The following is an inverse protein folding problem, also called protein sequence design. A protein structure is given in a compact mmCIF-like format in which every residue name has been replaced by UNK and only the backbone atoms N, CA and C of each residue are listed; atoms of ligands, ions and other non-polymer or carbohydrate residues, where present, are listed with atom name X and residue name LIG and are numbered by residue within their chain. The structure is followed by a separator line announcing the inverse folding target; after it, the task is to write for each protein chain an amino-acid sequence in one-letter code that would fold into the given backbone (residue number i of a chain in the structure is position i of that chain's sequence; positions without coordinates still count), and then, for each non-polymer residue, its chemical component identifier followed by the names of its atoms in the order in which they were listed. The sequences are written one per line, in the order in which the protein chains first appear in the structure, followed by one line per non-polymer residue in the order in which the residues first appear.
data_IF_136155466142
#
_entry.id   IF_136155466142
#
_cell.length_a   1.000
_cell.length_b   1.000
_cell.length_c   1.000
_cell.angle_alpha   90.00
_cell.angle_beta   90.00
_cell.angle_gamma   90.00
#
_symmetry.space_group_name_H-M   'P 1'
#
loop_
_entity.id
_entity.type
_entity.pdbx_description
1 polymer ?
#
# COMPACT_ATOMS: atom_id res chain seq x y z
N UNK A 1 26.35 -11.74 -14.17
CA UNK A 1 25.21 -11.99 -13.17
C UNK A 1 24.02 -12.43 -13.99
N UNK A 2 23.71 -13.60 -14.33
CA UNK A 2 22.98 -14.07 -14.62
C UNK A 2 21.30 -13.47 -14.44
N UNK A 3 20.71 -12.37 -15.37
CA UNK A 3 19.50 -11.99 -15.33
C UNK A 3 18.71 -12.92 -15.32
N UNK A 4 17.03 -13.49 -14.75
CA UNK A 4 16.45 -14.59 -15.07
C UNK A 4 15.31 -13.16 -15.59
N UNK A 5 15.20 -12.12 -15.71
CA UNK A 5 14.51 -11.43 -16.38
C UNK A 5 14.57 -11.75 -18.34
N UNK A 6 15.29 -12.22 -18.84
CA UNK A 6 15.10 -12.70 -20.03
C UNK A 6 14.36 -14.03 -20.26
N UNK A 7 14.08 -14.75 -19.22
CA UNK A 7 13.85 -16.02 -19.31
C UNK A 7 12.61 -16.44 -18.76
N UNK A 8 11.86 -15.71 -18.27
CA UNK A 8 10.74 -15.21 -18.67
C UNK A 8 9.95 -13.81 -19.26
N UNK A 9 9.67 -14.71 -20.63
CA UNK A 9 9.36 -13.08 -21.11
C UNK A 9 8.50 -12.49 -20.22
N UNK A 10 9.08 -10.94 -20.57
CA UNK A 10 9.43 -9.61 -19.99
C UNK A 10 7.39 -9.36 -20.31
N UNK A 11 7.14 -9.71 -21.27
CA UNK A 11 5.49 -9.27 -21.50
C UNK A 11 4.57 -10.36 -20.70
N UNK A 12 4.81 -10.72 -19.93
CA UNK A 12 4.16 -11.73 -18.76
C UNK A 12 4.53 -11.77 -17.40
N UNK A 13 4.71 -10.88 -17.11
CA UNK A 13 4.99 -10.43 -15.49
C UNK A 13 4.34 -10.09 -14.75
N UNK A 14 3.45 -9.31 -15.08
CA UNK A 14 1.86 -8.60 -14.69
C UNK A 14 1.04 -10.03 -14.51
N UNK A 15 1.21 -10.83 -15.08
CA UNK A 15 0.76 -12.36 -14.79
C UNK A 15 0.92 -13.01 -13.94
N UNK A 16 2.23 -12.84 -13.17
CA UNK A 16 2.72 -14.04 -11.98
C UNK A 16 2.27 -13.62 -10.63
N UNK A 17 1.41 -14.53 -10.31
CA UNK A 17 0.77 -14.26 -8.83
C UNK A 17 1.30 -15.61 -8.15
N UNK A 18 1.20 -15.76 -6.74
CA UNK A 18 1.67 -16.36 -5.97
C UNK A 18 0.36 -17.16 -5.39
N UNK A 19 0.23 -17.88 -4.35
CA UNK A 19 -0.81 -18.84 -4.01
C UNK A 19 -2.36 -17.91 -3.01
N UNK A 20 -1.18 -16.70 -2.70
CA UNK A 20 -2.67 -15.62 -2.33
C UNK A 20 -2.82 -14.35 -2.90
N UNK A 21 -2.72 -14.54 -4.52
CA UNK A 21 -3.32 -13.88 -5.52
C UNK A 21 -1.69 -12.21 -5.30
N UNK A 22 -0.56 -12.38 -5.01
CA UNK A 22 0.31 -11.39 -4.80
C UNK A 22 0.63 -11.38 -6.09
N UNK A 23 0.99 -10.87 -6.86
CA UNK A 23 1.61 -10.06 -7.90
C UNK A 23 3.17 -9.63 -7.44
N UNK A 24 4.29 -9.42 -8.06
CA UNK A 24 5.31 -9.45 -7.97
C UNK A 24 5.63 -7.97 -6.80
N UNK A 25 4.53 -7.14 -6.94
CA UNK A 25 4.84 -5.81 -6.71
C UNK A 25 4.24 -6.22 -5.19
N UNK A 26 3.28 -6.48 -4.82
CA UNK A 26 2.78 -7.25 -3.30
C UNK A 26 4.47 -7.63 -2.78
N UNK A 27 4.75 -8.10 -3.32
CA UNK A 27 5.74 -9.14 -2.49
C UNK A 27 6.91 -8.06 -2.20
N UNK A 28 7.63 -7.27 -3.55
CA UNK A 28 8.69 -6.59 -2.90
C UNK A 28 8.22 -5.05 -2.06
N UNK A 29 6.84 -4.99 -1.81
CA UNK A 29 6.18 -3.81 -1.36
C UNK A 29 6.36 -4.70 -0.04
N UNK A 30 6.31 -5.46 0.38
CA UNK A 30 6.13 -6.38 1.66
C UNK A 30 7.00 -6.63 2.61
N UNK A 31 8.23 -6.61 1.73
CA UNK A 31 9.48 -6.77 2.43
C UNK A 31 10.44 -5.65 2.34
N UNK A 32 9.71 -4.50 2.08
CA UNK A 32 10.55 -3.42 1.98
C UNK A 32 11.43 -2.35 0.82
N UNK A 33 11.76 -3.30 -0.21
CA UNK A 33 12.79 -3.77 -0.89
C UNK A 33 12.10 -2.19 -2.09
N UNK A 34 12.07 -1.20 -2.06
CA UNK A 34 11.87 0.04 -2.66
C UNK A 34 12.40 0.20 -4.05
N UNK A 35 13.71 -0.29 -4.42
CA UNK A 35 14.02 0.13 -5.48
C UNK A 35 13.81 -0.95 -6.44
N UNK A 36 13.45 -2.34 -6.11
CA UNK A 36 12.98 -3.02 -6.37
C UNK A 36 11.45 -3.06 -6.96
N UNK A 37 10.67 -2.38 -6.31
CA UNK A 37 9.35 -2.28 -5.96
C UNK A 37 9.33 -1.10 -7.74
N UNK A 38 10.03 -0.24 -7.71
CA UNK A 38 10.70 1.05 -7.91
C UNK A 38 10.45 0.24 -9.99
N UNK A 39 11.75 -1.02 -9.68
CA UNK A 39 12.33 -1.30 -11.31
C UNK A 39 11.16 -2.15 -11.60
N UNK A 40 10.18 -2.91 -10.77
CA UNK A 40 9.40 -3.56 -11.52
C UNK A 40 8.21 -3.12 -11.67
N UNK A 41 7.57 -2.09 -10.93
CA UNK A 41 7.02 -1.08 -11.60
C UNK A 41 6.98 -0.88 -12.98
N UNK A 42 8.32 0.06 -13.53
CA UNK A 42 8.72 0.55 -14.73
C UNK A 42 8.57 -1.05 -15.53
N UNK A 43 8.18 -2.25 -15.33
CA UNK A 43 8.45 -3.00 -16.20
C UNK A 43 7.01 -3.58 -16.18
N UNK A 44 6.24 -3.52 -14.86
CA UNK A 44 4.81 -4.01 -15.30
C UNK A 44 3.66 -3.17 -15.49
N UNK A 45 3.97 -1.93 -15.34
CA UNK A 45 3.41 -0.91 -15.25
C UNK A 45 2.42 -0.62 -13.91
N UNK A 46 1.81 0.73 -13.71
CA UNK A 46 1.82 1.20 -12.73
C UNK A 46 0.52 0.57 -12.00
N UNK A 47 -0.66 0.15 -13.35
CA UNK A 47 -1.89 -0.35 -13.05
C UNK A 47 -1.72 -1.85 -12.30
N UNK A 48 -0.39 -2.55 -12.34
CA UNK A 48 -0.30 -3.84 -11.35
C UNK A 48 -0.47 -3.09 -9.68
N UNK A 49 -0.31 -1.84 -9.14
CA UNK A 49 -0.28 -1.07 -7.82
C UNK A 49 -1.49 -1.21 -7.42
N UNK A 50 -2.73 -1.60 -8.22
CA UNK A 50 -4.36 -1.41 -8.14
C UNK A 50 -4.55 -2.92 -7.84
N UNK A 51 -3.54 -3.62 -8.20
CA UNK A 51 -4.19 -5.19 -7.95
C UNK A 51 -4.13 -5.42 -6.69
N UNK A 52 -5.56 -5.94 -6.31
CA UNK A 52 -5.88 -6.38 -4.69
C UNK A 52 -5.27 -8.20 -4.82
N UNK A 53 -4.72 -8.53 -3.65
CA UNK A 53 -4.57 -10.09 -3.21
C UNK A 53 -5.95 -10.58 -2.46
N UNK A 54 -5.43 -11.59 -2.27
CA UNK A 54 -6.33 -12.54 -1.42
C UNK A 54 -7.49 -12.04 -0.28
N UNK A 55 -6.76 -11.16 0.35
CA UNK A 55 -6.38 -10.44 1.46
C UNK A 55 -7.51 -9.10 1.31
N UNK A 56 -7.41 -8.48 0.01
CA UNK A 56 -8.27 -7.58 -0.52
C UNK A 56 -7.17 -6.06 -0.77
N UNK A 57 -5.76 -6.83 -0.12
CA UNK A 57 -4.61 -5.42 0.20
C UNK A 57 -4.55 -5.38 -1.71
N UNK A 58 -4.06 -4.19 -1.43
CA UNK A 58 -3.04 -3.66 -2.91
C UNK A 58 -1.24 -3.92 -2.43
N UNK A 59 -0.55 -3.37 -3.05
CA UNK A 59 1.23 -3.72 -3.03
C UNK A 59 0.77 -2.30 -1.72
N UNK A 60 0.65 -1.52 -1.75
CA UNK A 60 0.37 -0.59 -0.64
C UNK A 60 -0.54 -1.18 0.62
N UNK A 61 -0.96 -1.35 0.80
CA UNK A 61 -2.24 -2.06 1.83
C UNK A 61 -1.23 -2.98 2.39
N UNK A 62 -0.58 -3.98 1.67
CA UNK A 62 0.43 -4.71 2.15
C UNK A 62 1.53 -4.35 2.39
N UNK A 63 2.28 -3.69 2.04
CA UNK A 63 3.19 -2.64 2.63
C UNK A 63 2.62 -1.59 3.91
N UNK A 64 1.90 -1.48 4.14
CA UNK A 64 1.35 -1.00 5.59
C UNK A 64 1.30 -2.24 6.64
N UNK A 65 0.72 -2.96 6.00
CA UNK A 65 0.52 -4.39 6.84
C UNK A 65 1.52 -4.53 7.48
N UNK A 66 3.24 -4.69 6.85
CA UNK A 66 4.05 -5.04 7.44
C UNK A 66 5.36 -3.80 7.17
N UNK A 67 4.81 -2.61 7.84
CA UNK A 67 5.29 -1.51 8.28
C UNK A 67 6.43 -1.01 7.35
N UNK A 68 6.36 -1.15 6.09
CA UNK A 68 7.40 -0.49 4.72
C UNK A 68 7.02 0.52 4.53
N UNK A 69 7.77 1.60 5.22
CA UNK A 69 7.34 3.16 5.34
C UNK A 69 7.75 3.66 3.70
N UNK A 70 9.31 2.83 3.64
CA UNK A 70 9.76 3.52 2.20
C UNK A 70 8.87 3.43 1.13
N UNK A 71 8.24 1.69 1.03
CA UNK A 71 7.78 1.43 -0.27
C UNK A 71 6.38 2.17 0.23
N UNK A 72 5.54 2.65 0.96
CA UNK A 72 4.40 3.05 0.95
C UNK A 72 4.58 4.95 0.58
N UNK A 73 5.61 5.17 0.93
CA UNK A 73 6.17 6.61 0.55
C UNK A 73 6.57 6.54 -1.11
N UNK A 74 7.22 6.12 -1.64
CA UNK A 74 7.35 5.83 -2.81
C UNK A 74 6.03 5.79 -3.81
N UNK A 75 4.95 5.02 -3.33
CA UNK A 75 3.80 4.64 -4.13
C UNK A 75 2.91 5.47 -3.82
N UNK A 76 2.81 6.44 -2.83
CA UNK A 76 1.66 7.86 -2.48
C UNK A 76 1.92 9.00 -3.21
N UNK A 77 3.79 9.05 -3.21
CA UNK A 77 4.19 10.42 -3.81
C UNK A 77 4.30 9.83 -5.14
N UNK A 78 4.44 9.15 -5.81
CA UNK A 78 5.56 9.10 -7.51
C UNK A 78 4.50 8.47 -8.39
N UNK A 79 3.33 7.93 -7.60
CA UNK A 79 2.62 7.10 -8.48
C UNK A 79 0.85 7.40 -8.45
N UNK A 80 -0.09 6.40 -9.07
CA UNK A 80 -1.64 6.92 -8.81
C UNK A 80 -2.31 6.48 -7.89
N UNK A 81 -1.02 5.77 -6.50
CA UNK A 81 -1.69 4.84 -5.11
C UNK A 81 -1.94 5.81 -4.73
N UNK A 82 -1.75 7.51 -4.73
CA UNK A 82 -2.23 8.50 -3.88
C UNK A 82 -3.71 8.52 -3.92
N UNK A 83 -4.23 8.00 -4.82
CA UNK A 83 -6.20 7.64 -5.00
C UNK A 83 -6.19 6.89 -3.24
N UNK A 84 -5.56 6.05 -3.15
CA UNK A 84 -6.32 5.04 -2.17
C UNK A 84 -5.68 5.83 -0.73
N UNK A 85 -5.30 7.04 -0.75
CA UNK A 85 -5.97 7.87 0.71
C UNK A 85 -7.62 8.17 0.60
N UNK A 86 -7.99 7.96 0.00
CA UNK A 86 -9.59 8.17 0.03
C UNK A 86 -10.37 7.09 0.03
N UNK A 87 -11.03 7.01 1.32
CA UNK A 87 -12.36 5.62 0.97
C UNK A 87 -12.85 5.41 -0.59
N UNK A 88 -13.21 4.02 -0.59
CA UNK A 88 -13.62 3.64 -1.60
C UNK A 88 -14.67 3.10 -1.01
N UNK A 89 -16.00 2.73 -1.95
CA UNK A 89 -17.03 2.08 -1.29
C UNK A 89 -16.92 0.65 -1.10
N UNK A 90 -15.64 0.03 -1.41
CA UNK A 90 -15.93 -1.68 -1.26
C UNK A 90 -14.62 -2.00 -0.22
N UNK A 91 -13.75 -0.59 0.04
CA UNK A 91 -12.19 -0.81 1.14
C UNK A 91 -12.19 0.42 1.80
N UNK A 92 -11.09 0.38 2.90
CA UNK A 92 -10.65 1.48 3.59
C UNK A 92 -9.41 2.02 2.82
N UNK A 93 -9.28 3.06 3.51
CA UNK A 93 -7.98 3.87 2.21
C UNK A 93 -6.60 3.65 3.85
N UNK A 94 -5.75 4.20 2.83
CA UNK A 94 -4.52 3.54 3.65
C UNK A 94 -4.36 4.05 4.83
N UNK A 95 -4.49 5.24 4.95
CA UNK A 95 -4.48 5.31 6.86
C UNK A 95 -5.40 4.68 7.89
N UNK A 96 -6.78 4.04 7.45
CA UNK A 96 -7.33 3.13 8.47
C UNK A 96 -6.41 1.93 8.42
N UNK A 97 -5.97 1.46 7.27
CA UNK A 97 -5.08 0.60 7.16
C UNK A 97 -3.83 0.64 8.34
N UNK A 98 -3.38 2.14 8.51
CA UNK A 98 -2.18 2.16 9.09
C UNK A 98 -2.77 1.94 10.75
N UNK A 99 -3.67 2.74 10.64
CA UNK A 99 -4.37 2.30 11.94
C UNK A 99 -4.66 0.83 12.68
N UNK A 100 -5.34 0.31 11.22
CA UNK A 100 -6.21 -1.29 11.86
C UNK A 100 -4.39 -2.23 12.10
N UNK A 101 -3.72 -1.64 11.67
CA UNK A 101 -1.99 -2.85 12.10
C UNK A 101 -1.35 -1.50 12.60
N UNK A 102 -1.50 -0.85 13.45
CA UNK A 102 -1.04 -0.07 14.64
C UNK A 102 0.86 0.59 13.85
N UNK A 103 0.74 0.54 12.75
CA UNK A 103 1.89 1.60 11.89
C UNK A 103 2.17 2.90 12.23
N UNK A 104 2.08 3.53 13.34
CA UNK A 104 2.49 4.65 14.07
C UNK A 104 3.49 5.55 12.78
N UNK A 105 4.60 4.78 12.66
CA UNK A 105 5.01 5.93 11.46
C UNK A 105 4.76 5.94 10.15
N UNK A 106 4.15 5.65 9.76
CA UNK A 106 3.21 5.38 8.46
C UNK A 106 2.39 6.12 8.51
N UNK A 107 1.32 6.01 9.25
CA UNK A 107 0.24 6.81 9.71
C UNK A 107 0.32 8.45 9.83
N UNK A 108 1.30 8.62 10.77
CA UNK A 108 2.06 10.19 10.80
C UNK A 108 2.93 10.62 9.55
N UNK A 109 3.26 9.74 8.67
CA UNK A 109 3.73 10.35 7.50
C UNK A 109 2.43 10.95 6.71
N UNK A 110 1.55 9.94 6.90
CA UNK A 110 0.50 10.27 5.78
C UNK A 110 -0.34 11.02 6.28
N UNK A 111 -0.63 11.30 7.40
CA UNK A 111 -1.46 12.71 8.22
C UNK A 111 -0.77 13.77 7.72
N UNK A 112 0.98 14.18 7.63
CA UNK A 112 1.81 15.16 7.12
C UNK A 112 1.41 15.23 5.90
N UNK A 113 1.57 14.29 4.92
CA UNK A 113 1.48 14.52 3.13
C UNK A 113 0.38 14.64 2.98
N UNK A 114 -1.29 14.21 3.86
CA UNK A 114 -2.17 14.67 3.14
C UNK A 114 -2.85 16.12 3.59
N UNK A 115 -1.93 16.65 4.49
CA UNK A 115 -2.42 18.08 5.14
C UNK A 115 -1.52 18.95 4.55
N UNK A 116 -0.22 18.64 3.66
CA UNK A 116 0.64 19.09 2.94
C UNK A 116 -0.04 18.96 1.62
N UNK A 117 -1.07 18.28 1.20
CA UNK A 117 -2.03 17.78 -0.40
C UNK A 117 -3.36 18.72 -0.23
N UNK A 118 -3.21 19.06 0.90
CA UNK A 118 -4.76 19.59 1.95
C UNK A 118 -6.15 18.14 1.27
N UNK A 119 -5.28 17.46 1.21
CA UNK A 119 -6.34 16.16 1.79
C UNK A 119 -6.44 15.88 2.45
N UNK A 120 -8.54 15.80 2.87
CA UNK A 120 -9.02 15.76 4.02
C UNK A 120 -8.74 14.63 4.85
N UNK A 121 -8.59 14.93 6.32
CA UNK A 121 -8.44 14.18 7.02
C UNK A 121 -9.60 13.40 8.02
N UNK A 122 -10.59 13.82 7.48
CA UNK A 122 -12.05 13.42 8.33
C UNK A 122 -13.21 12.46 7.31
N UNK A 123 -11.96 11.70 6.41
CA UNK A 123 -12.28 10.89 6.05
C UNK A 123 -12.72 9.84 7.19
N UNK A 124 -13.97 9.01 6.82
CA UNK A 124 -14.35 7.50 7.63
C UNK A 124 -14.64 6.61 6.48
N UNK A 125 -14.24 5.31 6.80
CA UNK A 125 -14.64 3.92 6.47
C UNK A 125 -15.73 3.29 6.16
N UNK A 126 -16.18 2.46 6.10
CA UNK A 126 -17.67 1.70 5.92
C UNK A 126 -18.72 1.66 6.87
N UNK A 127 -18.09 1.46 8.15
CA UNK A 127 -18.27 1.85 9.08
C UNK A 127 -18.54 2.94 10.03
N UNK A 128 -18.27 3.97 9.49
CA UNK A 128 -18.22 5.30 9.96
C UNK A 128 -17.07 5.88 11.30
N UNK A 129 -16.35 4.44 10.95
CA UNK A 129 -15.05 4.87 11.67
C UNK A 129 -13.97 5.97 10.85
N UNK A 130 -13.04 6.91 11.81
CA UNK A 130 -12.08 7.20 11.26
C UNK A 130 -10.84 6.12 11.63
N UNK A 131 -9.46 6.56 10.85
CA UNK A 131 -7.61 5.91 11.82
C UNK A 131 -7.89 5.62 12.77
N UNK A 132 -8.17 6.79 13.50
CA UNK A 132 -8.46 6.86 15.30
C UNK A 132 -9.16 6.37 16.18
N UNK A 133 -10.56 6.07 15.12
CA UNK A 133 -11.43 5.02 15.85
C UNK A 133 -10.79 3.29 15.24
N UNK A 134 -10.66 3.54 14.60
CA UNK A 134 -9.40 1.68 14.30
C UNK A 134 -8.57 1.64 14.81
N UNK A 135 -7.53 2.23 15.07
CA UNK A 135 -6.35 2.08 15.85
C UNK A 135 -6.80 2.05 17.43
N UNK A 136 -7.79 2.95 18.28
CA UNK A 136 -8.71 2.56 19.23
C UNK A 136 -9.33 0.79 19.28
N UNK A 137 -9.66 0.66 18.38
CA UNK A 137 -10.52 -0.71 18.26
C UNK A 137 -9.75 -1.53 18.92
N UNK A 138 -8.40 -2.01 18.08
CA UNK A 138 -7.33 -2.46 18.07
C UNK A 138 -6.05 -2.58 19.17
N UNK A 139 -6.33 -1.16 19.64
CA UNK A 139 -5.62 -1.22 20.95
C UNK A 139 -3.95 -0.09 20.65
N UNK A 140 -3.90 0.29 19.76
CA UNK A 140 -2.29 0.30 19.56
C UNK A 140 -2.07 2.08 20.13
N UNK A 141 -1.70 2.54 20.78
CA UNK A 141 -1.63 3.87 21.64
C UNK A 141 -0.79 4.36 20.98
N UNK A 142 0.15 4.34 19.94
CA UNK A 142 1.05 5.26 19.36
C UNK A 142 0.22 5.57 18.41
N UNK A 143 -0.84 4.90 17.94
CA UNK A 143 -1.94 5.78 16.67
C UNK A 143 -3.07 6.50 16.85
N UNK A 144 -3.29 6.80 18.53
CA UNK A 144 -3.81 7.45 18.87
C UNK A 144 -3.41 8.91 19.85
#
# INVERSE_FOLDING_TARGET
QISLLPHLAADNLDKIHDENGNNLLHIAASQGHAECLQHLTSLMGEDCLNERNTEKLTPAGLAIKNGQLECVRWMVSETEAIAELSCSKDFPSLIHYAGCYGQEKILLWLLQFMQEQGISLDEVDQDGNSAVHVASQHGYLGCI
#
